data_IF_920748619787
#
_entry.id   IF_920748619787
#
_cell.length_a   1.000
_cell.length_b   1.000
_cell.length_c   1.000
_cell.angle_alpha   90.00
_cell.angle_beta   90.00
_cell.angle_gamma   90.00
#
_symmetry.space_group_name_H-M   'P 1'
#
loop_
_entity.id
_entity.type
_entity.pdbx_description
1 polymer ?
#
# COMPACT_ATOMS: atom_id res chain seq x y z
N UNK A 1 0.99 -22.30 8.12
CA UNK A 1 0.48 -21.43 7.39
C UNK A 1 -0.34 -22.39 6.61
N UNK A 2 -1.72 -22.33 6.26
CA UNK A 2 -2.39 -23.22 5.12
C UNK A 2 -2.48 -23.51 3.67
N UNK A 3 -1.77 -24.22 2.92
CA UNK A 3 -1.58 -24.13 1.69
C UNK A 3 -2.52 -23.31 0.87
N UNK A 4 -3.59 -23.38 1.61
CA UNK A 4 -4.85 -22.14 0.34
C UNK A 4 -4.15 -20.96 0.57
N UNK A 5 -4.19 -20.54 1.86
CA UNK A 5 -3.45 -19.05 1.59
C UNK A 5 -2.13 -18.74 1.36
N UNK A 6 -1.05 -19.98 1.37
CA UNK A 6 0.03 -19.49 1.05
C UNK A 6 -0.18 -19.62 -0.82
N UNK A 7 -1.01 -20.39 -1.48
CA UNK A 7 -1.27 -20.18 -2.65
C UNK A 7 -1.81 -18.54 -3.38
N UNK A 8 -2.92 -18.32 -2.59
CA UNK A 8 -3.40 -16.98 -2.58
C UNK A 8 -2.37 -15.49 -2.56
N UNK A 9 -1.75 -15.91 -1.76
CA UNK A 9 -0.59 -15.02 -1.40
C UNK A 9 0.46 -14.89 -2.39
N UNK A 10 0.91 -15.69 -3.10
CA UNK A 10 1.93 -16.05 -4.30
C UNK A 10 0.84 -15.91 -5.33
N UNK A 11 -0.35 -15.55 -5.76
CA UNK A 11 -0.89 -15.43 -7.10
C UNK A 11 -1.10 -14.05 -7.15
N UNK A 12 -0.39 -13.04 -6.11
CA UNK A 12 -0.73 -11.96 -6.23
C UNK A 12 0.32 -11.29 -5.54
N UNK A 13 1.60 -10.57 -6.30
CA UNK A 13 2.58 -10.34 -5.76
C UNK A 13 2.28 -8.65 -4.85
N UNK A 14 1.72 -8.44 -4.98
CA UNK A 14 1.56 -6.79 -3.93
C UNK A 14 0.71 -7.56 -2.90
N UNK A 15 0.39 -8.61 -3.07
CA UNK A 15 0.00 -9.29 -1.38
C UNK A 15 0.97 -9.38 -0.63
N UNK A 16 2.06 -10.33 -1.45
CA UNK A 16 2.89 -11.31 -0.54
C UNK A 16 3.97 -9.85 -0.36
N UNK A 17 4.28 -8.57 -1.16
CA UNK A 17 4.73 -7.60 -0.33
C UNK A 17 4.30 -6.44 0.61
N UNK A 18 2.82 -6.50 0.38
CA UNK A 18 2.34 -6.10 1.88
C UNK A 18 2.64 -6.97 3.01
N UNK A 19 2.59 -8.34 2.82
CA UNK A 19 2.84 -9.56 4.03
C UNK A 19 4.33 -9.06 4.29
N UNK A 20 5.30 -9.03 3.47
CA UNK A 20 6.49 -8.94 3.57
C UNK A 20 6.50 -7.51 4.60
N UNK A 21 6.22 -6.29 4.01
CA UNK A 21 6.21 -5.23 5.06
C UNK A 21 5.48 -5.33 6.30
N UNK A 22 4.62 -6.01 6.54
CA UNK A 22 3.53 -6.22 7.76
C UNK A 22 3.61 -7.92 8.56
N UNK A 23 4.81 -8.03 9.09
CA UNK A 23 5.19 -9.15 10.01
C UNK A 23 4.48 -9.80 11.18
N UNK A 24 3.32 -8.41 11.22
CA UNK A 24 2.44 -9.18 12.67
C UNK A 24 1.37 -10.07 11.70
N UNK A 25 1.11 -9.86 10.30
CA UNK A 25 -0.11 -10.93 9.49
C UNK A 25 0.08 -12.26 9.08
N UNK A 26 1.58 -12.49 9.17
CA UNK A 26 2.30 -14.03 9.32
C UNK A 26 1.99 -14.88 10.69
N UNK A 27 1.70 -14.37 11.77
CA UNK A 27 1.34 -14.71 12.72
C UNK A 27 -0.01 -15.28 12.58
N UNK A 28 -1.11 -14.21 12.09
CA UNK A 28 -2.75 -14.44 12.54
C UNK A 28 -2.71 -15.34 11.00
N UNK A 29 -2.22 -14.82 9.96
CA UNK A 29 -2.30 -16.06 8.82
C UNK A 29 -2.23 -17.90 9.29
N UNK A 30 -1.15 -17.74 9.87
CA UNK A 30 -0.44 -18.80 10.49
C UNK A 30 -1.59 -19.52 11.30
N UNK A 31 -1.78 -18.74 12.15
CA UNK A 31 -3.06 -19.18 13.57
C UNK A 31 -4.61 -19.69 12.85
N UNK A 32 -4.86 -18.90 11.77
CA UNK A 32 -6.55 -19.46 11.57
C UNK A 32 -6.54 -19.07 9.71
N UNK A 33 -6.75 -19.47 9.02
CA UNK A 33 -6.67 -19.20 7.57
C UNK A 33 -8.47 -17.95 7.63
N UNK A 34 -8.64 -18.26 8.34
CA UNK A 34 -10.25 -16.90 8.73
C UNK A 34 -9.65 -15.53 8.46
N UNK A 35 -8.23 -15.49 9.03
CA UNK A 35 -7.87 -14.00 9.68
C UNK A 35 -7.57 -13.55 7.66
N UNK A 36 -7.56 -14.28 6.41
CA UNK A 36 -7.02 -14.05 5.61
C UNK A 36 -8.07 -12.82 5.12
N UNK A 37 -9.44 -13.19 5.08
CA UNK A 37 -10.34 -11.91 5.02
C UNK A 37 -9.97 -10.92 5.26
N UNK A 38 -9.43 -10.61 6.95
CA UNK A 38 -8.73 -9.25 7.45
C UNK A 38 -7.44 -8.69 6.62
N UNK A 39 -6.38 -9.51 6.34
CA UNK A 39 -5.52 -9.40 6.04
C UNK A 39 -5.51 -8.76 4.10
N UNK A 40 -6.86 -9.60 3.80
CA UNK A 40 -7.00 -8.90 2.06
C UNK A 40 -7.87 -7.51 2.76
N UNK A 41 -8.78 -6.94 3.71
CA UNK A 41 -9.18 -5.47 4.06
C UNK A 41 -8.55 -4.84 3.77
N UNK A 42 -7.07 -4.83 4.43
CA UNK A 42 -6.31 -4.48 5.28
C UNK A 42 -5.53 -3.78 4.01
N UNK A 43 -4.88 -4.87 3.50
CA UNK A 43 -4.33 -4.65 1.94
C UNK A 43 -4.70 -3.70 1.07
N UNK A 44 -6.47 -3.75 0.88
CA UNK A 44 -7.37 -3.02 0.40
C UNK A 44 -7.35 -1.55 1.10
N UNK A 45 -7.03 -1.22 2.27
CA UNK A 45 -7.32 -0.14 2.54
C UNK A 45 -6.13 1.16 2.96
N UNK A 46 -4.95 0.00 3.00
CA UNK A 46 -3.68 0.37 2.82
C UNK A 46 -2.73 0.96 1.71
N UNK A 47 -3.40 0.31 0.82
CA UNK A 47 -2.68 0.34 -1.03
C UNK A 47 -3.77 1.78 -1.15
N UNK A 48 -5.20 1.57 -0.87
CA UNK A 48 -6.11 2.98 -1.20
C UNK A 48 -5.11 3.99 -0.65
N UNK A 49 -5.21 4.20 0.72
CA UNK A 49 -3.99 5.09 1.35
C UNK A 49 -3.01 5.66 0.73
N UNK A 50 -2.41 4.50 0.33
CA UNK A 50 -0.73 4.89 -0.19
C UNK A 50 -1.57 5.32 -1.45
N UNK A 51 -2.20 5.37 -2.68
CA UNK A 51 -2.24 5.62 -3.55
C UNK A 51 -2.69 7.20 -3.78
N UNK A 52 -3.88 7.13 -2.55
CA UNK A 52 -4.08 8.81 -2.37
C UNK A 52 -2.69 9.57 -1.86
N UNK A 53 -2.70 9.14 -1.12
CA UNK A 53 -0.99 10.05 -0.38
C UNK A 53 0.08 10.22 -1.65
N UNK A 54 0.19 8.80 -2.57
CA UNK A 54 1.00 9.19 -3.16
C UNK A 54 0.64 10.49 -4.61
N UNK A 55 -0.59 10.76 -4.86
CA UNK A 55 -1.50 11.57 -6.02
C UNK A 55 -1.28 12.78 -5.24
N UNK A 56 -1.19 12.80 -3.68
CA UNK A 56 -1.58 14.09 -3.01
C UNK A 56 0.28 14.48 -2.86
N UNK A 57 1.35 13.51 -2.88
CA UNK A 57 2.67 14.16 -2.53
C UNK A 57 2.75 14.76 -4.09
N UNK A 58 2.54 14.45 -5.64
CA UNK A 58 2.45 14.39 -6.74
C UNK A 58 1.98 15.84 -6.78
N UNK A 59 0.84 16.10 -6.99
CA UNK A 59 0.32 17.59 -6.94
C UNK A 59 0.71 18.35 -5.85
N UNK A 60 1.17 18.29 -4.68
CA UNK A 60 1.99 18.77 -3.71
C UNK A 60 3.15 19.45 -4.51
N UNK A 61 4.04 18.71 -4.81
CA UNK A 61 5.42 18.91 -5.68
C UNK A 61 5.06 19.53 -6.83
N UNK A 62 4.12 19.46 -8.20
CA UNK A 62 3.64 20.49 -8.91
C UNK A 62 3.19 21.48 -8.93
N UNK A 63 2.15 21.54 -7.40
CA UNK A 63 2.08 23.17 -6.72
C UNK A 63 3.03 24.03 -6.44
N UNK A 64 4.71 23.69 -6.23
CA UNK A 64 5.56 24.18 -5.40
C UNK A 64 6.11 24.33 -6.56
N UNK A 65 6.31 23.57 -7.76
CA UNK A 65 7.33 23.99 -9.40
C UNK A 65 6.78 24.73 -10.06
N UNK A 66 5.05 25.16 -9.80
CA UNK A 66 4.46 26.11 -10.36
C UNK A 66 4.53 27.52 -9.77
N UNK A 67 4.74 27.30 -8.26
CA UNK A 67 4.69 28.71 -7.65
C UNK A 67 6.18 29.26 -7.37
N UNK A 68 6.97 28.05 -7.71
CA UNK A 68 8.82 28.40 -7.95
C UNK A 68 8.93 29.14 -9.46
N UNK A 69 8.24 28.53 -10.34
CA UNK A 69 8.61 29.44 -11.34
C UNK A 69 8.15 30.67 -11.76
N UNK A 70 6.78 30.55 -11.40
CA UNK A 70 5.73 31.97 -11.02
C UNK A 70 6.72 33.48 -10.55
N UNK A 71 7.38 32.73 -9.04
CA UNK A 71 8.11 33.80 -8.09
C UNK A 71 9.34 34.25 -8.93
N UNK A 72 9.98 33.27 -9.69
CA UNK A 72 11.25 33.29 -10.69
C UNK A 72 10.90 34.25 -12.19
N UNK A 73 9.75 34.25 -12.93
CA UNK A 73 9.53 34.66 -13.55
C UNK A 73 8.70 36.26 -14.06
N UNK A 74 8.38 36.32 -12.29
CA UNK A 74 7.16 37.55 -11.94
C UNK A 74 8.60 38.78 -11.48
N UNK A 75 10.07 38.52 -11.21
CA UNK A 75 10.80 39.40 -10.97
C UNK A 75 12.35 39.46 -12.60
#
# INVERSE_FOLDING_TARGET
MKDEVIRKLYANPVYLDYLRQNPKWYYYLDLDPKYYSDFEKAVKQDLKLTTYDKLEAIKNQINFASSMLNYFMNK
#
